data_IF_063194120419
#
_entry.id   IF_063194120419
#
_cell.length_a   1.000
_cell.length_b   1.000
_cell.length_c   1.000
_cell.angle_alpha   90.00
_cell.angle_beta   90.00
_cell.angle_gamma   90.00
#
_symmetry.space_group_name_H-M   'P 1'
#
loop_
_entity.id
_entity.type
_entity.pdbx_description
1 polymer ?
#
# COMPACT_ATOMS: atom_id res chain seq x y z
N UNK A 1 -16.85 -21.63 28.32
CA UNK A 1 -15.61 -22.30 29.32
C UNK A 1 -14.85 -23.16 28.26
N UNK A 2 -14.03 -22.77 27.70
CA UNK A 2 -13.06 -23.83 27.22
C UNK A 2 -11.68 -22.58 27.10
N UNK A 3 -11.31 -22.42 28.41
CA UNK A 3 -9.34 -22.39 28.88
C UNK A 3 -8.90 -23.35 27.83
N UNK A 4 -8.53 -23.47 27.12
CA UNK A 4 -7.01 -24.40 26.77
C UNK A 4 -5.67 -23.60 27.19
N UNK A 5 -5.03 -23.66 28.25
CA UNK A 5 -3.94 -23.23 28.72
C UNK A 5 -3.01 -24.60 27.90
N UNK A 6 -1.96 -23.99 26.70
CA UNK A 6 -0.70 -25.62 27.10
C UNK A 6 0.36 -23.68 26.85
N UNK A 7 0.74 -23.89 27.87
CA UNK A 7 2.61 -24.97 28.00
C UNK A 7 3.36 -24.44 27.63
N UNK A 8 4.79 -24.22 28.38
CA UNK A 8 5.26 -23.09 28.44
C UNK A 8 6.71 -24.53 27.58
N UNK A 9 6.52 -24.12 26.55
CA UNK A 9 8.05 -24.86 25.56
C UNK A 9 9.49 -23.74 25.44
N UNK A 10 10.52 -23.97 26.10
CA UNK A 10 11.50 -23.33 26.10
C UNK A 10 12.34 -24.05 24.65
N UNK A 11 12.97 -22.81 23.47
CA UNK A 11 13.72 -23.07 22.99
C UNK A 11 13.67 -23.36 21.30
N UNK A 12 13.42 -21.82 21.02
CA UNK A 12 14.26 -21.86 19.64
C UNK A 12 13.84 -20.28 19.55
N UNK A 13 14.37 -19.35 18.88
CA UNK A 13 14.18 -17.83 18.65
C UNK A 13 13.22 -18.39 16.94
N UNK A 14 11.64 -18.83 17.02
CA UNK A 14 11.37 -18.71 16.35
C UNK A 14 10.54 -17.16 16.52
N UNK A 15 11.06 -16.29 15.35
CA UNK A 15 10.02 -15.36 15.15
C UNK A 15 8.19 -15.28 14.98
N UNK A 16 7.64 -14.96 16.27
CA UNK A 16 6.15 -15.68 16.11
C UNK A 16 5.25 -14.96 14.79
N UNK A 17 5.20 -15.23 13.86
CA UNK A 17 4.34 -14.40 12.69
C UNK A 17 2.93 -14.81 13.24
N UNK A 18 2.37 -15.36 14.38
CA UNK A 18 1.23 -15.53 14.18
C UNK A 18 0.42 -14.48 14.82
N UNK A 19 -1.11 -14.17 14.18
CA UNK A 19 -1.76 -13.00 14.91
C UNK A 19 -2.05 -12.91 16.32
N UNK A 20 -1.67 -11.88 17.13
CA UNK A 20 -2.15 -11.98 18.52
C UNK A 20 -3.07 -10.78 18.14
N UNK A 21 -3.87 -11.32 18.97
CA UNK A 21 -5.43 -9.78 19.30
C UNK A 21 -4.50 -9.18 20.37
N UNK A 22 -4.46 -8.56 21.03
CA UNK A 22 -3.82 -7.52 21.98
C UNK A 22 -5.02 -7.08 22.99
N UNK A 23 -6.05 -6.49 21.84
CA UNK A 23 -7.38 -6.03 22.94
C UNK A 23 -8.72 -6.25 21.48
N UNK A 24 -9.62 -6.81 22.05
CA UNK A 24 -11.10 -6.78 21.98
C UNK A 24 -11.69 -5.84 22.20
N UNK A 25 -12.44 -4.78 21.18
CA UNK A 25 -13.91 -4.52 21.90
C UNK A 25 -14.79 -4.12 20.55
N UNK A 26 -15.90 -4.31 21.35
CA UNK A 26 -17.13 -4.23 20.30
C UNK A 26 -17.89 -3.16 19.91
N UNK A 27 -17.47 -1.85 18.90
CA UNK A 27 -18.16 -0.91 18.50
C UNK A 27 -18.99 -1.06 17.17
N UNK A 28 -20.59 -0.36 17.58
CA UNK A 28 -21.72 -1.28 16.77
C UNK A 28 -21.91 -2.21 16.00
N UNK A 29 -21.66 -3.23 17.30
CA UNK A 29 -21.80 -4.71 16.83
C UNK A 29 -20.67 -5.61 16.01
N UNK A 30 -19.54 -4.86 15.09
CA UNK A 30 -18.45 -5.00 14.58
C UNK A 30 -17.17 -5.25 16.16
N UNK A 31 -16.65 -6.16 15.85
CA UNK A 31 -15.27 -6.97 16.57
C UNK A 31 -14.61 -6.28 16.32
N UNK A 32 -13.40 -5.42 16.81
CA UNK A 32 -12.96 -4.59 16.58
C UNK A 32 -11.38 -5.28 17.20
N UNK A 33 -10.66 -5.83 16.88
CA UNK A 33 -9.03 -6.45 17.46
C UNK A 33 -8.01 -5.54 16.92
N UNK A 34 -7.49 -5.38 18.19
CA UNK A 34 -6.26 -4.54 17.54
C UNK A 34 -5.25 -5.57 17.44
N UNK A 35 -4.91 -5.89 16.52
CA UNK A 35 -4.02 -7.14 15.72
C UNK A 35 -2.14 -6.70 15.62
N UNK A 36 -1.33 -7.53 15.79
CA UNK A 36 0.01 -7.22 15.70
C UNK A 36 -0.07 -6.12 14.57
N UNK A 37 -0.42 -6.57 13.46
CA UNK A 37 -0.52 -6.14 12.01
C UNK A 37 -0.88 -4.66 11.99
N UNK A 38 -1.95 -4.07 12.54
CA UNK A 38 -1.88 -2.70 12.82
C UNK A 38 -1.03 -1.94 13.60
N UNK A 39 -0.55 -2.50 14.73
CA UNK A 39 0.80 -1.88 15.48
C UNK A 39 1.75 -1.75 14.16
N UNK A 40 2.38 -2.65 13.69
CA UNK A 40 3.52 -2.86 12.77
C UNK A 40 2.94 -1.61 11.56
N UNK A 41 1.64 -1.82 11.17
CA UNK A 41 1.37 -0.51 10.18
C UNK A 41 1.39 0.43 10.80
N UNK A 42 0.92 1.07 11.84
CA UNK A 42 0.99 2.50 12.77
C UNK A 42 2.75 2.40 12.47
N UNK A 43 3.71 1.60 13.33
CA UNK A 43 5.01 1.96 12.73
C UNK A 43 5.59 2.39 11.40
N UNK A 44 5.07 1.88 10.35
CA UNK A 44 5.91 1.93 9.00
C UNK A 44 5.53 3.14 8.48
N UNK A 45 3.72 3.65 8.74
CA UNK A 45 3.73 4.96 8.50
C UNK A 45 3.90 5.80 9.32
N UNK A 46 4.56 5.87 10.37
CA UNK A 46 5.58 7.17 11.50
C UNK A 46 7.12 6.92 10.87
N UNK A 47 7.54 6.20 10.31
CA UNK A 47 8.81 5.59 9.66
C UNK A 47 8.74 6.86 8.50
N UNK A 48 7.66 6.43 7.61
CA UNK A 48 7.57 6.86 6.36
C UNK A 48 7.40 8.19 6.18
N UNK A 49 6.48 9.11 7.76
CA UNK A 49 6.20 10.50 7.59
C UNK A 49 7.61 10.75 8.07
N UNK A 50 8.19 10.39 8.94
CA UNK A 50 9.72 10.92 9.45
C UNK A 50 10.54 10.59 8.12
N UNK A 51 10.65 9.75 7.49
CA UNK A 51 11.20 9.91 5.80
C UNK A 51 10.81 11.30 5.52
N UNK A 52 9.51 11.11 5.08
CA UNK A 52 9.21 12.43 3.91
C UNK A 52 9.75 13.68 4.72
N UNK A 53 9.52 13.97 6.11
CA UNK A 53 9.64 15.03 6.58
C UNK A 53 11.38 15.38 6.57
N UNK A 54 12.04 14.33 6.68
CA UNK A 54 13.69 14.58 6.77
C UNK A 54 13.79 15.00 5.32
N UNK A 55 13.31 14.35 4.34
CA UNK A 55 13.78 14.53 2.82
C UNK A 55 13.46 15.90 2.58
N UNK A 56 12.15 16.28 2.96
CA UNK A 56 11.63 17.58 2.33
C UNK A 56 12.56 18.77 3.01
N UNK A 57 13.07 18.49 4.61
CA UNK A 57 13.90 19.44 5.48
C UNK A 57 14.79 19.62 4.58
N UNK A 58 15.84 17.83 4.37
CA UNK A 58 17.44 18.47 3.32
C UNK A 58 16.73 19.16 1.83
N UNK A 59 15.65 18.84 1.34
CA UNK A 59 15.74 19.49 -0.18
C UNK A 59 15.22 21.02 0.22
N UNK A 60 15.07 21.24 1.35
CA UNK A 60 14.91 22.51 1.31
C UNK A 60 15.85 23.60 1.86
N UNK A 61 16.69 23.09 2.31
CA UNK A 61 17.62 23.74 2.54
C UNK A 61 18.35 24.41 1.61
N UNK A 62 18.46 25.90 1.94
CA UNK A 62 19.83 26.67 0.95
C UNK A 62 20.93 26.27 1.09
N UNK A 63 21.76 25.12 0.60
CA UNK A 63 23.18 25.07 0.79
C UNK A 63 24.16 26.25 -0.14
N UNK A 64 25.34 26.76 -0.24
CA UNK A 64 25.89 27.05 -1.22
C UNK A 64 26.43 25.86 -1.76
N UNK A 65 26.95 24.58 -1.17
CA UNK A 65 27.55 23.60 -2.07
C UNK A 65 26.43 22.53 -1.49
N UNK A 66 25.43 21.92 -2.44
CA UNK A 66 24.98 20.70 -1.75
C UNK A 66 25.32 19.50 -1.64
N UNK A 67 25.08 18.93 -0.25
CA UNK A 67 25.55 17.92 1.04
C UNK A 67 25.70 16.59 0.08
N UNK A 68 26.27 16.10 0.81
CA UNK A 68 26.36 14.95 0.11
C UNK A 68 24.61 14.02 0.07
N UNK A 69 24.30 14.23 1.47
CA UNK A 69 23.00 13.74 1.89
C UNK A 69 21.63 14.31 1.45
N UNK A 70 21.69 15.52 0.53
CA UNK A 70 20.83 16.16 0.15
C UNK A 70 21.07 15.28 -1.50
N UNK A 71 22.25 15.28 -1.90
CA UNK A 71 22.47 14.45 -3.60
C UNK A 71 21.86 12.86 -3.64
N UNK A 72 22.05 12.64 -2.29
CA UNK A 72 21.58 10.98 -2.20
C UNK A 72 19.89 11.40 -2.11
N UNK A 73 18.99 12.23 -1.01
CA UNK A 73 17.78 12.08 -1.23
C UNK A 73 17.20 12.63 -2.46
N UNK A 74 17.52 13.45 -3.02
CA UNK A 74 17.13 13.95 -4.24
C UNK A 74 17.18 12.97 -5.32
N UNK A 75 18.35 12.06 -5.53
CA UNK A 75 18.97 11.20 -6.06
C UNK A 75 17.60 10.00 -6.09
N UNK A 76 17.36 9.84 -5.11
CA UNK A 76 16.51 8.72 -4.39
C UNK A 76 14.98 9.07 -5.26
N UNK A 77 14.85 10.73 -4.53
CA UNK A 77 13.38 11.24 -5.51
C UNK A 77 13.19 11.20 -6.80
N UNK A 78 14.07 11.56 -7.28
CA UNK A 78 14.71 11.93 -9.05
C UNK A 78 14.00 10.27 -9.78
N UNK A 79 15.03 9.11 -9.65
CA UNK A 79 14.50 8.08 -9.97
C UNK A 79 13.27 7.36 -9.16
N UNK A 80 11.92 7.50 -8.52
CA UNK A 80 10.98 7.39 -8.18
C UNK A 80 10.06 8.12 -9.39
N UNK A 81 10.27 9.55 -9.06
CA UNK A 81 10.00 10.63 -10.16
C UNK A 81 10.02 10.00 -11.59
N UNK A 82 11.10 9.41 -12.36
CA UNK A 82 11.14 8.84 -13.49
C UNK A 82 10.45 7.50 -14.12
N UNK A 83 10.92 6.78 -12.97
CA UNK A 83 9.83 5.37 -12.83
C UNK A 83 8.75 5.25 -13.04
N UNK A 84 7.71 6.26 -11.95
CA UNK A 84 6.00 7.01 -11.72
C UNK A 84 6.11 7.30 -13.87
N UNK A 85 6.58 7.94 -14.10
CA UNK A 85 6.76 9.24 -15.24
C UNK A 85 6.77 8.25 -16.70
N UNK A 86 7.83 7.16 -16.47
CA UNK A 86 8.01 6.51 -17.59
C UNK A 86 7.27 5.80 -17.63
N UNK A 87 6.30 5.07 -16.96
CA UNK A 87 5.06 4.13 -16.93
C UNK A 87 3.54 4.69 -16.84
N UNK A 88 3.45 6.09 -16.50
CA UNK A 88 2.14 6.51 -16.54
C UNK A 88 2.33 7.55 -17.58
N UNK A 89 3.18 8.40 -17.95
CA UNK A 89 3.49 9.13 -19.36
C UNK A 89 3.07 10.49 -18.80
N UNK A 90 2.19 11.35 -19.89
CA UNK A 90 1.48 12.55 -19.47
C UNK A 90 0.51 12.63 -18.29
N UNK A 91 -0.32 11.47 -17.53
CA UNK A 91 -0.93 11.47 -16.61
C UNK A 91 -0.01 11.84 -15.30
N UNK A 92 1.20 11.00 -15.08
CA UNK A 92 1.84 11.15 -14.02
C UNK A 92 2.30 12.18 -13.04
N UNK A 93 1.54 13.04 -13.59
CA UNK A 93 2.37 14.29 -12.43
C UNK A 93 1.01 14.89 -11.39
N UNK A 94 -0.34 14.08 -11.66
CA UNK A 94 -1.39 14.24 -10.88
C UNK A 94 -1.46 13.22 -10.10
N UNK A 95 -1.05 12.23 -10.25
CA UNK A 95 -1.03 10.69 -9.31
C UNK A 95 0.16 10.53 -8.63
N UNK A 96 1.66 11.49 -9.30
CA UNK A 96 2.91 10.87 -8.92
C UNK A 96 3.12 10.90 -6.79
N UNK A 97 2.44 11.48 -6.15
CA UNK A 97 3.04 12.34 -5.10
C UNK A 97 2.15 10.39 -4.43
N UNK A 98 1.09 9.72 -4.74
CA UNK A 98 0.18 8.77 -4.46
C UNK A 98 1.03 8.00 -4.56
N UNK A 99 1.40 7.23 -5.67
CA UNK A 99 2.19 6.47 -6.32
C UNK A 99 3.23 5.96 -5.80
N UNK A 100 4.21 7.35 -5.74
CA UNK A 100 5.34 7.33 -4.87
C UNK A 100 5.49 7.00 -3.38
N UNK A 101 4.23 7.50 -2.35
CA UNK A 101 3.68 7.28 -1.12
C UNK A 101 3.37 5.61 -1.53
N UNK A 102 2.80 5.13 -2.07
CA UNK A 102 2.32 3.64 -2.05
C UNK A 102 3.75 2.67 -2.04
N UNK A 103 4.35 3.18 -2.99
CA UNK A 103 5.67 2.60 -3.00
C UNK A 103 6.43 2.31 -1.81
N UNK A 104 6.75 3.86 -1.74
CA UNK A 104 7.54 3.57 -0.47
C UNK A 104 7.04 3.07 1.05
N UNK A 105 5.67 2.90 1.21
CA UNK A 105 5.09 2.16 2.13
C UNK A 105 5.47 0.79 1.72
N UNK A 106 4.93 -0.15 0.44
CA UNK A 106 5.17 -1.12 0.49
C UNK A 106 6.79 -1.65 0.52
N UNK A 107 7.54 -0.86 -0.17
CA UNK A 107 8.99 -1.15 0.45
C UNK A 107 8.95 -1.20 1.44
N UNK A 108 8.90 -0.42 2.60
CA UNK A 108 9.17 -0.13 3.97
C UNK A 108 8.37 -1.36 4.72
N UNK A 109 7.16 -1.35 4.11
CA UNK A 109 6.41 -3.01 4.65
C UNK A 109 7.33 -4.14 4.66
N UNK A 110 7.47 -4.40 3.69
CA UNK A 110 8.29 -5.83 3.14
C UNK A 110 9.51 -5.63 4.04
N UNK A 111 10.14 -4.78 4.19
CA UNK A 111 11.65 -4.31 4.72
C UNK A 111 11.35 -4.49 6.72
N UNK A 112 10.03 -4.40 7.08
CA UNK A 112 10.02 -4.40 8.45
C UNK A 112 10.00 -6.08 8.58
N UNK A 113 9.59 -6.84 7.64
CA UNK A 113 9.75 -8.36 7.58
C UNK A 113 10.92 -8.92 7.91
N UNK A 114 12.04 -8.25 7.60
CA UNK A 114 13.35 -8.58 7.82
C UNK A 114 13.92 -8.00 9.41
N UNK A 115 12.87 -7.30 10.05
CA UNK A 115 13.29 -7.03 11.49
C UNK A 115 12.16 -8.01 12.29
N UNK A 116 12.02 -9.00 11.74
CA UNK A 116 10.90 -10.20 12.34
C UNK A 116 9.65 -9.70 13.06
N UNK A 117 9.18 -8.18 12.21
CA UNK A 117 8.04 -7.56 12.41
C UNK A 117 7.19 -8.52 11.43
N UNK A 118 6.11 -8.56 11.33
CA UNK A 118 5.08 -9.14 10.37
C UNK A 118 4.30 -8.09 9.86
N UNK A 119 4.83 -8.12 8.58
CA UNK A 119 4.94 -6.88 7.56
C UNK A 119 3.65 -6.58 7.29
N UNK A 120 2.67 -5.21 7.33
CA UNK A 120 1.51 -4.99 7.01
C UNK A 120 1.13 -5.70 5.75
N UNK A 121 1.88 -6.03 4.41
CA UNK A 121 1.25 -6.57 3.53
C UNK A 121 1.11 -8.08 3.43
N UNK A 122 2.00 -8.28 4.31
CA UNK A 122 1.19 -9.86 4.99
C UNK A 122 -0.66 -10.71 5.48
N UNK A 123 -1.22 -8.89 5.43
CA UNK A 123 -2.09 -9.29 6.14
C UNK A 123 -3.43 -8.84 4.16
N UNK A 124 -4.33 -9.88 4.62
CA UNK A 124 -5.13 -9.35 3.58
C UNK A 124 -6.10 -8.28 3.55
N UNK A 125 -6.29 -8.15 4.76
CA UNK A 125 -7.40 -6.95 4.81
C UNK A 125 -6.39 -5.22 4.61
N UNK A 126 -5.22 -5.42 4.77
CA UNK A 126 -4.40 -3.80 4.89
C UNK A 126 -4.21 -4.25 2.91
N UNK A 127 -4.04 -5.21 2.05
CA UNK A 127 -3.77 -4.92 0.80
C UNK A 127 -5.03 -5.21 0.11
N UNK A 128 -6.13 -5.43 1.15
CA UNK A 128 -7.41 -5.41 -0.23
C UNK A 128 -7.64 -3.53 0.28
N UNK A 129 -7.78 -3.05 1.24
CA UNK A 129 -7.69 -1.84 1.68
C UNK A 129 -6.93 -0.86 0.54
N UNK A 130 -5.69 -0.87 0.29
CA UNK A 130 -4.87 -0.26 -0.19
C UNK A 130 -5.25 -0.26 -1.86
N UNK A 131 -5.80 -1.65 -2.30
CA UNK A 131 -6.29 -2.11 -3.52
C UNK A 131 -7.41 -1.23 -3.77
N UNK A 132 -8.34 -1.20 -3.11
CA UNK A 132 -9.41 -0.46 -3.26
C UNK A 132 -9.48 0.56 -3.16
N UNK A 133 -8.23 1.48 -2.41
CA UNK A 133 -7.84 2.89 -2.60
C UNK A 133 -7.59 3.10 -3.68
N UNK A 134 -6.13 2.29 -4.37
CA UNK A 134 -5.87 2.35 -5.82
C UNK A 134 -6.90 2.47 -7.30
N UNK A 135 -7.63 1.35 -6.43
CA UNK A 135 -8.98 1.22 -8.02
C UNK A 135 -10.22 2.10 -8.08
N UNK A 136 -10.18 2.36 -6.63
CA UNK A 136 -11.30 4.24 -7.00
C UNK A 136 -10.97 5.26 -7.45
N UNK A 137 -9.32 5.27 -7.28
CA UNK A 137 -8.18 6.60 -7.65
C UNK A 137 -8.53 6.14 -9.34
N UNK A 138 -8.20 5.10 -9.56
CA UNK A 138 -8.28 4.53 -11.26
C UNK A 138 -9.58 5.14 -12.14
N UNK A 139 -10.70 4.37 -11.24
CA UNK A 139 -11.77 4.63 -11.71
C UNK A 139 -12.01 6.08 -11.91
N UNK A 140 -12.11 6.68 -10.85
CA UNK A 140 -12.24 8.12 -10.83
C UNK A 140 -11.37 8.87 -12.08
N UNK A 141 -10.01 8.61 -12.32
CA UNK A 141 -9.19 9.16 -13.49
C UNK A 141 -9.93 8.78 -14.82
N UNK A 142 -10.24 7.58 -14.93
CA UNK A 142 -10.81 7.02 -16.22
C UNK A 142 -12.66 7.78 -16.59
N UNK A 143 -13.03 8.51 -15.14
CA UNK A 143 -14.29 9.05 -15.61
C UNK A 143 -13.72 9.97 -16.19
N UNK A 144 -12.95 10.94 -14.93
CA UNK A 144 -12.65 12.26 -15.82
C UNK A 144 -12.05 12.61 -17.11
N UNK A 145 -11.46 11.12 -17.67
CA UNK A 145 -10.48 11.36 -18.98
C UNK A 145 -10.98 11.38 -20.08
N UNK A 146 -12.02 10.22 -19.94
CA UNK A 146 -12.84 9.82 -20.75
C UNK A 146 -14.45 9.92 -20.83
N UNK A 147 -15.27 10.66 -19.46
CA UNK A 147 -16.06 11.08 -19.98
C UNK A 147 -17.61 10.19 -20.20
N UNK A 148 -18.24 10.22 -20.86
CA UNK A 148 -19.22 9.21 -21.85
C UNK A 148 -18.69 8.20 -22.23
N UNK A 149 -16.96 8.31 -22.80
CA UNK A 149 -17.22 7.36 -23.26
C UNK A 149 -16.32 5.70 -22.98
N UNK A 150 -16.63 6.04 -21.91
CA UNK A 150 -16.47 4.57 -20.72
C UNK A 150 -17.81 4.06 -21.21
N UNK A 151 -18.63 4.55 -21.39
CA UNK A 151 -20.07 3.21 -22.16
C UNK A 151 -19.74 2.70 -23.02
N UNK A 152 -18.86 3.44 -24.00
CA UNK A 152 -18.03 2.85 -25.29
C UNK A 152 -17.24 1.85 -24.77
N UNK A 153 -16.25 1.82 -24.39
CA UNK A 153 -14.96 0.97 -24.32
C UNK A 153 -15.68 0.18 -23.36
N UNK A 154 -16.72 -0.34 -22.25
CA UNK A 154 -17.59 -1.17 -21.60
C UNK A 154 -18.29 -2.52 -23.01
N UNK A 155 -18.50 -1.48 -24.29
CA UNK A 155 -19.42 -2.25 -25.33
C UNK A 155 -18.51 -2.78 -26.18
N UNK A 156 -17.23 -2.06 -25.96
CA UNK A 156 -16.27 -2.59 -27.06
C UNK A 156 -16.11 -3.89 -26.82
N UNK A 157 -15.72 -4.86 -28.01
CA UNK A 157 -16.12 -5.04 -29.24
C UNK A 157 -17.63 -5.14 -29.92
N UNK A 158 -17.85 -5.78 -28.73
CA UNK A 158 -19.47 -5.66 -29.17
C UNK A 158 -20.33 -6.04 -27.54
N UNK A 159 -21.81 -5.38 -27.44
CA UNK A 159 -22.33 -5.66 -26.34
C UNK A 159 -22.58 -6.76 -25.78
N UNK A 160 -22.44 -8.02 -26.37
CA UNK A 160 -22.64 -9.00 -25.38
C UNK A 160 -21.31 -9.25 -24.84
N UNK A 161 -20.26 -8.89 -24.96
CA UNK A 161 -19.11 -8.65 -23.78
C UNK A 161 -18.90 -8.03 -22.37
N UNK A 162 -20.26 -7.03 -22.51
CA UNK A 162 -20.25 -6.11 -21.69
C UNK A 162 -20.59 -6.59 -19.74
N UNK A 163 -20.80 -8.24 -19.38
CA UNK A 163 -20.89 -8.20 -18.34
C UNK A 163 -19.50 -9.09 -17.88
N UNK A 164 -19.15 -10.04 -19.10
CA UNK A 164 -17.56 -9.64 -19.05
C UNK A 164 -16.57 -8.62 -18.94
N UNK A 165 -16.57 -7.69 -18.90
CA UNK A 165 -16.10 -6.37 -18.93
C UNK A 165 -15.89 -6.04 -17.50
N UNK A 166 -17.57 -5.83 -17.09
CA UNK A 166 -17.73 -5.65 -15.67
C UNK A 166 -17.22 -6.96 -14.80
N UNK A 167 -17.45 -7.54 -14.95
CA UNK A 167 -16.65 -8.56 -14.33
C UNK A 167 -15.21 -8.44 -13.86
N UNK A 168 -14.69 -8.20 -15.58
CA UNK A 168 -13.28 -8.22 -14.99
C UNK A 168 -13.30 -6.94 -14.26
N UNK A 169 -13.90 -5.54 -14.44
CA UNK A 169 -13.48 -4.28 -13.91
C UNK A 169 -13.51 -4.71 -12.16
N UNK A 170 -14.28 -5.42 -11.42
CA UNK A 170 -14.18 -5.76 -10.61
C UNK A 170 -13.70 -6.71 -9.50
N UNK A 171 -13.16 -7.85 -10.93
CA UNK A 171 -11.53 -8.77 -10.33
C UNK A 171 -10.32 -7.82 -10.73
N UNK A 172 -10.07 -6.76 -10.82
CA UNK A 172 -9.16 -5.68 -11.26
C UNK A 172 -8.55 -5.66 -9.49
N UNK A 173 -9.53 -5.22 -8.18
CA UNK A 173 -8.89 -4.91 -7.31
C UNK A 173 -8.62 -5.95 -6.33
N UNK A 174 -9.33 -7.59 -6.29
CA UNK A 174 -9.28 -8.78 -6.13
C UNK A 174 -7.23 -9.20 -6.34
N UNK A 175 -7.09 -9.39 -7.69
CA UNK A 175 -6.28 -9.58 -8.31
C UNK A 175 -5.03 -8.72 -7.96
N UNK A 176 -4.98 -7.42 -8.11
CA UNK A 176 -3.90 -6.51 -7.45
C UNK A 176 -3.94 -6.85 -6.02
N UNK A 177 -4.65 -7.00 -4.97
CA UNK A 177 -4.69 -7.21 -3.09
C UNK A 177 -4.03 -8.72 -2.90
N UNK A 178 -4.26 -9.68 -4.60
CA UNK A 178 -4.00 -11.15 -4.49
C UNK A 178 -2.63 -10.82 -4.55
N UNK A 179 -2.09 -9.95 -5.44
CA UNK A 179 -0.56 -10.01 -6.07
C UNK A 179 0.33 -9.32 -5.20
N UNK A 180 -0.38 -8.26 -4.24
CA UNK A 180 0.44 -7.89 -3.20
C UNK A 180 0.55 -8.65 -1.69
N UNK A 181 -0.30 -9.71 -1.26
CA UNK A 181 -0.39 -10.12 -0.93
C UNK A 181 0.48 -11.55 -0.50
N UNK A 182 0.28 -11.85 -1.81
CA UNK A 182 1.06 -12.93 -2.63
C UNK A 182 2.65 -13.07 -2.60
N UNK A 183 3.06 -11.53 -2.87
CA UNK A 183 4.64 -11.29 -2.93
C UNK A 183 5.07 -11.33 -1.51
#
# INVERSE_FOLDING_TARGET
NYIRKEGKGMGSSDVDFFIHSYYEFKLFGITLSINTTMVTTVIVCLILLALILFARHEIMKDYDEPNVVQNVVEMIVEKMDAMVVSNMGIHAKKYLNYVEALMAFIFLSNISGLFGLRPPTADFGTTFGLALITFVMIEYAWIKTKGFGIIKDLLDPFPVFLPINIISEFATPFSMSLRLFGN
#
